data_IF_251822107114
#
_entry.id   IF_251822107114
#
_cell.length_a   1.000
_cell.length_b   1.000
_cell.length_c   1.000
_cell.angle_alpha   90.00
_cell.angle_beta   90.00
_cell.angle_gamma   90.00
#
_symmetry.space_group_name_H-M   'P 1'
#
loop_
_entity.id
_entity.type
_entity.pdbx_description
1 polymer ?
#
# COMPACT_ATOMS: atom_id res chain seq x y z
N UNK A 1 -45.86 23.11 3.36
CA UNK A 1 -44.82 23.14 4.48
C UNK A 1 -45.70 22.43 5.45
N UNK A 2 -45.20 21.86 6.22
CA UNK A 2 -45.54 20.70 7.29
C UNK A 2 -45.74 21.81 8.84
N UNK A 3 -47.71 21.44 9.17
CA UNK A 3 -47.91 22.11 10.09
C UNK A 3 -47.20 21.97 11.50
N UNK A 4 -47.38 23.20 12.37
CA UNK A 4 -46.33 22.83 13.40
C UNK A 4 -46.82 22.09 14.42
N UNK A 5 -45.78 20.99 14.75
CA UNK A 5 -45.71 19.83 15.60
C UNK A 5 -45.99 18.87 15.06
N UNK A 6 -45.70 18.28 13.62
CA UNK A 6 -46.18 17.36 13.06
C UNK A 6 -44.51 17.45 12.28
N UNK A 7 -44.52 16.05 12.96
CA UNK A 7 -43.54 15.24 11.82
C UNK A 7 -42.72 15.21 10.50
N UNK A 8 -41.48 16.06 10.03
CA UNK A 8 -41.78 16.57 8.12
C UNK A 8 -40.69 15.19 7.95
N UNK A 9 -41.67 14.46 7.23
CA UNK A 9 -41.38 12.98 6.89
C UNK A 9 -39.93 13.34 5.54
N UNK A 10 -40.31 14.54 5.09
CA UNK A 10 -38.95 15.22 3.88
C UNK A 10 -38.15 15.14 4.20
N UNK A 11 -38.22 15.79 5.50
CA UNK A 11 -36.77 16.51 6.17
C UNK A 11 -36.29 15.25 6.90
N UNK A 12 -36.92 14.19 6.97
CA UNK A 12 -36.24 12.84 7.44
C UNK A 12 -35.77 12.12 6.70
N UNK A 13 -36.06 11.70 5.67
CA UNK A 13 -36.21 11.25 4.38
C UNK A 13 -34.72 11.74 3.34
N UNK A 14 -34.85 13.23 3.75
CA UNK A 14 -33.50 13.68 3.71
C UNK A 14 -32.28 13.33 3.85
N UNK A 15 -32.63 13.38 5.44
CA UNK A 15 -31.39 13.21 6.42
C UNK A 15 -30.66 11.32 6.63
N UNK A 16 -31.65 10.68 6.13
CA UNK A 16 -31.49 9.55 6.21
C UNK A 16 -30.84 9.52 4.83
N UNK A 17 -30.95 10.11 3.58
CA UNK A 17 -30.63 9.90 2.44
C UNK A 17 -29.02 10.59 2.11
N UNK A 18 -29.42 11.29 2.95
CA UNK A 18 -27.68 12.26 2.86
C UNK A 18 -26.68 11.57 4.24
N UNK A 19 -27.22 10.87 5.42
CA UNK A 19 -26.09 9.51 5.86
C UNK A 19 -25.63 9.10 5.18
N UNK A 20 -26.64 8.18 4.08
CA UNK A 20 -26.73 7.05 3.58
C UNK A 20 -25.78 7.42 2.34
N UNK A 21 -25.69 8.42 1.85
CA UNK A 21 -25.16 9.53 0.64
C UNK A 21 -23.40 9.29 0.79
N UNK A 22 -23.35 9.82 2.11
CA UNK A 22 -21.80 10.65 2.29
C UNK A 22 -21.14 8.83 3.01
N UNK A 23 -21.71 8.12 3.69
CA UNK A 23 -21.30 6.86 3.95
C UNK A 23 -21.23 5.87 2.32
N UNK A 24 -21.64 6.21 1.86
CA UNK A 24 -21.32 5.22 0.16
C UNK A 24 -20.33 6.35 -0.63
N UNK A 25 -20.47 7.84 -0.36
CA UNK A 25 -19.15 8.13 -1.31
C UNK A 25 -17.91 8.18 -0.09
N UNK A 26 -17.81 7.83 1.16
CA UNK A 26 -16.93 7.83 1.94
C UNK A 26 -16.17 6.18 2.13
N UNK A 27 -17.13 5.07 1.62
CA UNK A 27 -16.70 3.96 0.77
C UNK A 27 -16.02 4.08 -0.36
N UNK A 28 -16.66 4.58 -1.60
CA UNK A 28 -16.29 4.82 -2.57
C UNK A 28 -15.06 5.10 -3.01
N UNK A 29 -14.93 6.08 -1.73
CA UNK A 29 -13.08 7.20 -2.07
C UNK A 29 -12.06 5.93 -1.28
N UNK A 30 -12.60 5.57 -0.36
CA UNK A 30 -11.53 4.37 0.72
C UNK A 30 -10.97 3.73 -0.22
N UNK A 31 -12.34 2.79 -1.31
CA UNK A 31 -11.80 1.98 -2.24
C UNK A 31 -11.48 2.33 -3.59
N UNK A 32 -11.43 3.49 -3.98
CA UNK A 32 -10.45 3.89 -5.21
C UNK A 32 -8.98 4.34 -4.54
N UNK A 33 -9.11 5.14 -2.83
CA UNK A 33 -7.31 5.18 -2.51
C UNK A 33 -7.00 3.61 -2.70
N UNK A 34 -7.33 2.47 -2.21
CA UNK A 34 -6.99 1.14 -2.01
C UNK A 34 -6.48 0.32 -3.35
N UNK A 35 -7.38 1.61 -4.84
CA UNK A 35 -6.75 0.47 -6.11
C UNK A 35 -4.65 0.64 -6.22
N UNK A 36 -4.04 1.55 -6.28
CA UNK A 36 -2.19 1.22 -6.15
C UNK A 36 -2.13 0.35 -5.19
N UNK A 37 -2.84 -0.31 -4.40
CA UNK A 37 -2.03 -1.06 -3.22
C UNK A 37 -2.88 -2.73 -4.13
N UNK A 38 -3.91 -2.49 -4.39
CA UNK A 38 -4.62 -4.15 -4.93
C UNK A 38 -3.32 -4.25 -6.25
N UNK A 39 -3.10 -3.48 -7.34
CA UNK A 39 -2.22 -3.53 -8.03
C UNK A 39 -0.99 -3.76 -8.01
N UNK A 40 -0.21 -3.19 -7.00
CA UNK A 40 0.70 -3.64 -6.42
C UNK A 40 1.10 -4.96 -6.00
N UNK A 41 -0.24 -5.66 -5.83
CA UNK A 41 0.30 -7.19 -5.06
C UNK A 41 0.77 -8.09 -5.99
N UNK A 42 1.14 -8.13 -7.19
CA UNK A 42 1.11 -8.98 -8.12
C UNK A 42 3.06 -8.75 -8.31
N UNK A 43 3.51 -7.82 -7.44
CA UNK A 43 4.59 -7.20 -7.96
C UNK A 43 5.86 -7.62 -6.83
N UNK A 44 7.41 -7.34 -6.61
CA UNK A 44 8.18 -7.27 -6.12
C UNK A 44 7.73 -6.80 -4.74
N UNK A 45 8.20 -7.03 -3.56
CA UNK A 45 7.91 -7.03 -2.18
C UNK A 45 8.46 -5.32 -2.03
N UNK A 46 9.35 -4.99 -2.59
CA UNK A 46 9.79 -3.71 -2.45
C UNK A 46 8.79 -2.46 -3.14
N UNK A 47 8.48 -2.88 -3.67
CA UNK A 47 7.91 -2.02 -5.23
C UNK A 47 6.48 -2.36 -4.04
N UNK A 48 5.53 -3.03 -3.47
CA UNK A 48 4.50 -2.89 -2.80
C UNK A 48 4.96 -1.84 -1.86
N UNK A 49 6.28 -2.07 -0.86
CA UNK A 49 5.99 -1.67 -0.03
C UNK A 49 5.84 0.28 -0.05
N UNK A 50 7.10 0.42 -1.20
CA UNK A 50 6.72 1.95 -1.87
C UNK A 50 5.27 2.59 -2.23
N UNK A 51 4.56 1.56 -2.66
CA UNK A 51 3.39 1.94 -3.34
C UNK A 51 1.94 2.02 -2.38
N UNK A 52 2.81 1.13 -1.04
CA UNK A 52 1.87 1.31 0.55
C UNK A 52 2.23 2.37 1.26
N UNK A 53 3.43 3.16 1.30
CA UNK A 53 3.95 4.33 1.89
C UNK A 53 3.19 5.31 1.01
N UNK A 54 2.99 5.44 -1.04
CA UNK A 54 2.46 6.41 -1.24
C UNK A 54 1.06 6.44 -0.95
N UNK A 55 0.54 5.50 -1.11
CA UNK A 55 -0.84 5.57 -0.85
C UNK A 55 -1.16 6.07 0.72
N UNK A 56 -0.33 5.82 1.88
CA UNK A 56 -0.71 6.31 2.70
C UNK A 56 -0.33 7.61 2.85
N UNK A 57 0.85 7.94 2.63
CA UNK A 57 1.05 9.46 2.15
C UNK A 57 -0.54 10.63 1.32
N UNK A 58 -0.90 10.14 0.51
CA UNK A 58 -2.17 10.45 -0.16
C UNK A 58 -3.11 10.38 0.90
N UNK A 59 -3.57 9.63 1.31
CA UNK A 59 -4.89 9.40 2.61
C UNK A 59 -4.19 10.50 3.69
N UNK A 60 -2.49 10.51 4.19
CA UNK A 60 -3.12 11.45 5.39
C UNK A 60 -3.04 12.50 4.81
N UNK A 61 -2.29 12.83 3.91
CA UNK A 61 -1.79 14.60 3.48
C UNK A 61 -3.46 14.92 2.33
N UNK A 62 -4.22 14.18 1.78
CA UNK A 62 -5.21 14.49 1.03
C UNK A 62 -4.40 14.94 -0.72
N UNK A 63 -2.97 14.83 -0.75
CA UNK A 63 -2.84 15.21 -2.02
C UNK A 63 -2.72 14.30 -3.00
N UNK A 64 -3.69 14.29 -3.87
CA UNK A 64 -3.73 13.54 -4.85
C UNK A 64 -2.44 12.83 -6.21
N UNK A 65 -1.58 13.99 -5.96
CA UNK A 65 -0.20 13.84 -6.60
C UNK A 65 0.59 12.35 -6.20
N UNK A 66 0.42 12.09 -4.77
CA UNK A 66 1.00 10.72 -4.17
C UNK A 66 0.08 9.84 -4.60
N UNK A 67 -1.21 9.94 -4.63
CA UNK A 67 -1.84 9.05 -5.32
C UNK A 67 -1.52 8.84 -6.90
N UNK A 68 -1.58 9.50 -7.54
CA UNK A 68 -1.87 9.43 -9.18
C UNK A 68 -0.33 8.65 -9.45
N UNK A 69 0.89 9.10 -8.79
CA UNK A 69 1.94 8.63 -8.00
C UNK A 69 2.50 6.89 -7.90
N UNK A 70 1.75 6.42 -6.91
CA UNK A 70 0.98 5.28 -6.11
C UNK A 70 0.74 4.49 -7.75
N UNK A 71 -0.55 5.14 -8.29
CA UNK A 71 -0.86 4.23 -9.43
C UNK A 71 -0.12 4.05 -10.79
N UNK A 72 0.85 4.77 -11.22
CA UNK A 72 2.08 4.94 -11.94
C UNK A 72 2.74 3.80 -11.84
N UNK A 73 2.91 3.74 -10.52
CA UNK A 73 4.47 2.94 -10.05
C UNK A 73 3.80 1.42 -9.64
N UNK A 74 2.77 1.32 -9.62
CA UNK A 74 2.26 0.35 -9.67
C UNK A 74 1.35 -0.81 -10.86
N UNK A 75 1.17 0.44 -11.78
CA UNK A 75 0.99 0.05 -13.42
C UNK A 75 2.40 -0.63 -13.57
N UNK A 76 3.54 -0.06 -13.38
CA UNK A 76 4.79 -0.50 -14.36
C UNK A 76 5.41 -1.69 -13.52
N UNK A 77 5.60 -2.79 -14.57
CA UNK A 77 6.54 -3.55 -13.41
C UNK A 77 8.21 -3.12 -13.63
N UNK A 78 8.37 -3.07 -12.47
CA UNK A 78 9.99 -3.03 -12.02
C UNK A 78 10.55 -4.28 -12.14
N UNK A 79 11.42 -4.74 -12.54
CA UNK A 79 12.74 -5.81 -13.02
C UNK A 79 13.06 -5.99 -11.29
N UNK A 80 13.35 -6.88 -10.92
CA UNK A 80 14.05 -7.68 -9.97
C UNK A 80 15.76 -7.83 -10.12
N UNK A 81 15.73 -6.57 -9.84
CA UNK A 81 17.57 -6.15 -9.76
C UNK A 81 18.23 -6.83 -8.62
N UNK A 82 17.72 -7.30 -7.88
CA UNK A 82 18.32 -8.37 -6.58
C UNK A 82 19.07 -9.73 -6.36
N UNK A 83 18.15 -10.29 -7.54
CA UNK A 83 18.09 -11.60 -7.66
C UNK A 83 19.16 -12.23 -8.54
N UNK A 84 19.74 -10.79 -9.48
CA UNK A 84 20.46 -11.24 -10.40
C UNK A 84 22.29 -10.87 -9.31
N UNK A 85 21.79 -9.65 -8.72
CA UNK A 85 23.15 -9.59 -7.90
C UNK A 85 23.81 -10.44 -6.97
N UNK A 86 22.74 -11.19 -6.11
CA UNK A 86 22.77 -12.21 -5.13
C UNK A 86 23.33 -13.32 -6.14
N UNK A 87 22.93 -13.85 -7.15
CA UNK A 87 23.27 -14.57 -7.54
C UNK A 87 25.10 -14.23 -8.47
N UNK A 88 25.65 -13.38 -8.41
CA UNK A 88 27.27 -12.78 -9.15
C UNK A 88 27.66 -13.12 -7.93
N UNK A 89 27.25 -12.45 -5.94
CA UNK A 89 27.75 -12.31 -5.22
C UNK A 89 28.33 -13.92 -4.78
N UNK A 90 27.25 -14.75 -4.46
CA UNK A 90 27.06 -16.45 -4.80
C UNK A 90 28.28 -16.98 -5.16
N UNK A 91 28.28 -16.85 -6.56
CA UNK A 91 29.67 -17.28 -7.54
C UNK A 91 30.75 -16.67 -7.37
N UNK A 92 30.95 -14.85 -6.89
CA UNK A 92 32.46 -14.86 -6.89
C UNK A 92 32.58 -15.22 -5.28
N UNK A 93 32.05 -15.77 -4.04
CA UNK A 93 32.25 -16.51 -2.93
C UNK A 93 32.86 -17.94 -3.47
N UNK A 94 32.32 -18.45 -3.45
CA UNK A 94 32.49 -19.93 -4.22
C UNK A 94 33.94 -19.38 -5.25
N UNK A 95 33.96 -18.96 -5.69
CA UNK A 95 35.57 -18.91 -6.34
C UNK A 95 36.55 -18.44 -5.50
N UNK A 96 36.42 -17.14 -4.75
CA UNK A 96 37.21 -16.60 -3.56
C UNK A 96 37.77 -17.93 -2.80
N UNK A 97 37.06 -18.79 -2.47
CA UNK A 97 37.49 -19.87 -1.27
C UNK A 97 37.16 -19.78 0.15
N UNK A 98 36.43 -18.40 -0.01
CA UNK A 98 35.94 -18.44 1.95
C UNK A 98 35.38 -19.43 2.22
N UNK A 99 35.38 -20.29 3.15
CA UNK A 99 34.67 -21.27 3.67
C UNK A 99 33.71 -20.29 4.09
N UNK A 100 32.16 -20.67 3.97
CA UNK A 100 30.87 -19.62 4.38
C UNK A 100 31.43 -19.31 6.20
N UNK A 101 31.43 -17.95 6.73
CA UNK A 101 31.27 -18.25 8.42
C UNK A 101 30.62 -18.61 8.78
N UNK A 102 30.69 -20.06 9.22
CA UNK A 102 30.02 -21.28 10.68
C UNK A 102 29.90 -20.51 11.49
N UNK A 103 28.17 -19.86 11.93
CA UNK A 103 27.97 -19.10 12.84
C UNK A 103 28.00 -20.01 14.14
N UNK A 104 28.64 -21.26 13.91
CA UNK A 104 28.27 -21.90 15.60
C UNK A 104 29.43 -22.67 16.50
N UNK A 105 30.45 -21.65 16.00
CA UNK A 105 31.60 -22.26 16.95
C UNK A 105 31.64 -20.83 18.45
N UNK A 106 31.13 -21.01 19.40
CA UNK A 106 31.03 -20.44 20.60
C UNK A 106 32.65 -20.45 20.85
N UNK A 107 33.30 -18.91 21.18
CA UNK A 107 34.48 -18.86 21.64
C UNK A 107 34.95 -19.53 23.47
N UNK A 108 35.55 -20.79 23.22
CA UNK A 108 35.77 -20.70 24.03
C UNK A 108 37.21 -20.29 24.79
N UNK A 109 36.25 -19.62 26.03
CA UNK A 109 37.64 -18.92 26.37
C UNK A 109 38.81 -19.58 27.42
N UNK A 110 39.35 -19.71 27.03
CA UNK A 110 41.05 -20.22 27.63
C UNK A 110 41.47 -19.17 28.34
#
# INVERSE_FOLDING_TARGET
>A
VTPPGASDWLMSAMAAFMLLAILGVGIFYLKLHALPEHMAHRSQKVQMQFVAVLGLLALFTHNHLFWVAALLLALVDLPDFGTPMASMAASLEKMSGRTPADPAVPEEKA
#
